data_IF_321353659223
#
_entry.id   IF_321353659223
#
_cell.length_a   1.000
_cell.length_b   1.000
_cell.length_c   1.000
_cell.angle_alpha   90.00
_cell.angle_beta   90.00
_cell.angle_gamma   90.00
#
_symmetry.space_group_name_H-M   'P 1'
#
loop_
_entity.id
_entity.type
_entity.pdbx_description
1 polymer ?
#
# COMPACT_ATOMS: atom_id res chain seq x y z
N UNK A 1 -64.45 -60.39 21.43
CA UNK A 1 -63.13 -60.30 21.81
C UNK A 1 -62.35 -59.25 20.82
N UNK A 2 -63.07 -57.55 20.92
CA UNK A 2 -61.94 -56.51 21.71
C UNK A 2 -60.67 -56.90 21.08
N UNK A 3 -59.99 -55.47 20.91
CA UNK A 3 -59.42 -54.73 20.82
C UNK A 3 -59.22 -53.55 19.63
N UNK A 4 -60.10 -52.52 19.54
CA UNK A 4 -59.94 -51.28 19.06
C UNK A 4 -58.54 -50.16 19.87
N UNK A 5 -57.34 -50.14 19.76
CA UNK A 5 -56.66 -49.24 19.71
C UNK A 5 -56.12 -48.08 18.76
N UNK A 6 -56.49 -46.81 18.76
CA UNK A 6 -56.30 -45.32 18.30
C UNK A 6 -54.52 -45.15 18.46
N UNK A 7 -53.69 -44.75 18.03
CA UNK A 7 -52.84 -44.18 18.28
C UNK A 7 -52.31 -43.41 17.00
N UNK A 8 -52.37 -41.98 17.09
CA UNK A 8 -51.86 -41.03 17.25
C UNK A 8 -51.31 -40.03 16.57
N UNK A 9 -51.43 -39.51 15.33
CA UNK A 9 -50.88 -38.51 14.49
C UNK A 9 -49.61 -37.88 15.12
N UNK A 10 -48.75 -37.89 14.98
CA UNK A 10 -47.23 -37.36 15.34
C UNK A 10 -46.40 -36.79 13.84
N UNK A 11 -46.74 -35.22 13.52
CA UNK A 11 -46.36 -34.87 12.96
C UNK A 11 -44.66 -34.41 13.23
N UNK A 12 -44.61 -35.03 12.25
CA UNK A 12 -42.54 -34.62 12.55
C UNK A 12 -41.88 -33.53 11.47
N UNK A 13 -42.53 -32.37 11.74
CA UNK A 13 -41.78 -30.84 11.07
C UNK A 13 -40.05 -30.99 10.75
N UNK A 14 -40.63 -31.19 9.01
CA UNK A 14 -39.50 -30.73 8.54
C UNK A 14 -38.65 -29.51 8.96
N UNK A 15 -37.42 -29.95 9.76
CA UNK A 15 -36.17 -28.67 10.01
C UNK A 15 -35.37 -28.63 8.78
N UNK A 16 -35.97 -27.45 8.16
CA UNK A 16 -34.56 -27.30 7.02
C UNK A 16 -33.65 -26.85 7.83
N UNK A 17 -32.79 -28.18 7.64
CA UNK A 17 -31.03 -28.04 7.82
C UNK A 17 -30.47 -26.52 7.68
N UNK A 18 -30.31 -25.59 8.29
CA UNK A 18 -30.15 -24.13 8.13
C UNK A 18 -28.59 -24.18 7.15
N UNK A 19 -28.66 -23.41 5.76
CA UNK A 19 -27.81 -22.98 5.07
C UNK A 19 -26.66 -22.44 6.29
N UNK A 20 -26.09 -22.59 6.41
CA UNK A 20 -24.69 -21.93 7.78
C UNK A 20 -23.53 -21.84 6.51
N UNK A 21 -24.00 -20.39 6.10
CA UNK A 21 -22.35 -19.63 6.63
C UNK A 21 -21.77 -19.65 5.69
N UNK A 22 -21.32 -19.44 4.21
CA UNK A 22 -20.11 -19.24 3.23
C UNK A 22 -19.34 -17.89 4.20
N UNK A 23 -18.35 -18.57 4.51
CA UNK A 23 -17.28 -17.49 5.84
C UNK A 23 -16.04 -17.26 4.83
N UNK A 24 -15.99 -15.55 4.72
CA UNK A 24 -15.10 -14.63 3.95
C UNK A 24 -14.01 -15.11 4.10
N UNK A 25 -13.24 -15.22 2.79
CA UNK A 25 -12.78 -15.99 2.04
C UNK A 25 -11.02 -15.05 2.27
N UNK A 26 -11.18 -14.06 2.84
CA UNK A 26 -9.86 -13.08 3.32
C UNK A 26 -8.86 -13.54 4.08
N UNK A 27 -9.33 -14.68 4.87
CA UNK A 27 -8.23 -14.91 5.95
C UNK A 27 -6.75 -15.79 6.02
N UNK A 28 -7.13 -16.46 5.10
CA UNK A 28 -6.24 -17.95 4.65
C UNK A 28 -4.31 -16.96 4.22
N UNK A 29 -4.80 -16.74 2.87
CA UNK A 29 -3.36 -15.88 2.59
C UNK A 29 -2.88 -14.61 3.34
N UNK A 30 -3.77 -13.74 3.74
CA UNK A 30 -3.02 -12.94 4.78
C UNK A 30 -2.08 -12.84 6.01
N UNK A 31 -2.85 -14.87 6.63
CA UNK A 31 -2.50 -15.08 7.76
C UNK A 31 -1.36 -16.00 7.71
N UNK A 32 -1.65 -16.32 6.43
CA UNK A 32 0.24 -17.36 5.35
C UNK A 32 1.07 -16.50 5.65
N UNK A 33 0.91 -15.23 5.04
CA UNK A 33 1.81 -14.12 4.55
C UNK A 33 2.46 -13.63 5.84
N UNK A 34 2.16 -13.61 7.12
CA UNK A 34 2.24 -13.02 8.04
C UNK A 34 2.98 -14.34 8.58
N UNK A 35 2.40 -15.61 8.49
CA UNK A 35 3.43 -16.63 9.02
C UNK A 35 4.60 -17.04 8.40
N UNK A 36 5.04 -16.54 7.02
CA UNK A 36 5.91 -16.63 6.62
C UNK A 36 6.83 -15.17 6.54
N UNK A 37 6.32 -14.60 7.82
CA UNK A 37 7.24 -13.47 7.89
C UNK A 37 7.04 -12.03 7.17
N UNK A 38 6.20 -11.87 6.75
CA UNK A 38 5.55 -10.33 5.73
C UNK A 38 5.14 -9.71 7.26
N UNK A 39 4.90 -8.47 7.20
CA UNK A 39 4.60 -7.48 7.88
C UNK A 39 3.41 -6.61 6.96
N UNK A 40 2.39 -6.67 7.56
CA UNK A 40 1.29 -5.23 6.91
C UNK A 40 1.58 -3.91 7.34
N UNK A 41 1.46 -3.14 6.48
CA UNK A 41 0.92 -1.03 6.50
C UNK A 41 0.03 -0.99 6.12
N UNK A 42 -0.46 -0.27 6.29
CA UNK A 42 -2.02 0.48 5.25
C UNK A 42 -2.76 -0.31 5.58
N UNK A 43 -3.54 -0.46 4.52
CA UNK A 43 -5.00 -1.49 4.15
C UNK A 43 -4.18 -2.33 3.40
N UNK A 44 -3.15 -2.83 3.66
CA UNK A 44 -2.32 -4.46 2.79
C UNK A 44 -3.76 -5.90 2.39
N UNK A 45 -4.19 -5.12 1.43
CA UNK A 45 -4.98 -6.25 1.25
C UNK A 45 -4.61 -7.75 0.56
N UNK A 46 -5.02 -8.77 0.43
CA UNK A 46 -4.68 -10.07 0.14
C UNK A 46 -4.12 -10.15 -1.52
N UNK A 47 -2.65 -10.77 -1.32
CA UNK A 47 -2.48 -10.32 -2.78
C UNK A 47 -2.99 -11.71 -3.69
N UNK A 48 -3.95 -11.70 -4.83
CA UNK A 48 -4.06 -11.96 -6.09
C UNK A 48 -2.99 -11.81 -6.51
N UNK A 49 -1.87 -12.93 -7.47
CA UNK A 49 -0.16 -12.72 -7.42
C UNK A 49 -0.06 -12.29 -8.82
N UNK A 50 -0.54 -11.24 -9.16
CA UNK A 50 -0.09 -10.89 -10.55
C UNK A 50 0.15 -9.07 -10.61
N UNK A 51 1.43 -8.98 -10.45
CA UNK A 51 1.93 -7.50 -10.34
C UNK A 51 2.30 -7.14 -12.24
N UNK A 52 1.93 -5.63 -11.93
CA UNK A 52 2.38 -4.80 -13.25
C UNK A 52 4.44 -4.68 -13.14
N UNK A 53 4.79 -4.93 -14.16
CA UNK A 53 6.01 -4.38 -14.46
C UNK A 53 6.01 -2.53 -14.14
N UNK A 54 7.13 -2.27 -13.45
CA UNK A 54 7.28 -0.62 -12.91
C UNK A 54 7.29 0.04 -14.35
N UNK A 55 7.90 -0.88 -15.24
CA UNK A 55 8.39 0.25 -16.98
C UNK A 55 6.49 0.45 -17.12
N UNK A 56 5.56 -0.61 -16.94
CA UNK A 56 3.74 -0.22 -17.41
C UNK A 56 3.19 0.32 -16.70
N UNK A 57 3.52 1.18 -16.11
CA UNK A 57 2.71 1.78 -14.87
C UNK A 57 2.49 2.99 -15.47
N UNK A 58 2.41 3.81 -16.52
CA UNK A 58 1.95 4.84 -17.13
C UNK A 58 0.69 4.62 -17.78
N UNK A 59 0.55 3.26 -18.28
CA UNK A 59 0.22 2.39 -19.30
C UNK A 59 -1.01 2.38 -18.28
N UNK A 60 -1.22 2.00 -17.08
CA UNK A 60 -1.80 1.27 -15.83
C UNK A 60 -2.48 2.79 -15.54
N UNK A 61 -2.03 3.81 -15.05
CA UNK A 61 -2.43 5.40 -14.83
C UNK A 61 -3.75 5.69 -14.60
N UNK A 62 -4.47 5.37 -13.28
CA UNK A 62 -5.37 5.48 -12.28
C UNK A 62 -6.27 4.27 -12.36
N UNK A 63 -5.26 2.82 -12.61
CA UNK A 63 -5.93 1.72 -12.36
C UNK A 63 -5.74 1.21 -10.94
N UNK A 64 -6.46 0.26 -10.59
CA UNK A 64 -6.16 -0.21 -8.97
C UNK A 64 -5.09 -1.36 -9.33
N UNK A 65 -3.85 -1.68 -9.06
CA UNK A 65 -2.92 -2.66 -9.28
C UNK A 65 -1.95 -3.03 -8.29
N UNK A 66 -1.02 -3.81 -8.59
CA UNK A 66 -0.27 -4.22 -7.55
C UNK A 66 1.38 -4.42 -8.07
N UNK A 67 2.33 -3.87 -7.26
CA UNK A 67 3.76 -3.64 -7.70
C UNK A 67 4.42 -4.64 -6.37
N UNK A 68 5.49 -5.01 -7.53
CA UNK A 68 6.31 -6.28 -6.07
C UNK A 68 7.66 -5.98 -6.74
N UNK A 69 8.65 -5.64 -5.69
CA UNK A 69 10.12 -5.94 -5.94
C UNK A 69 10.36 -5.67 -4.49
N UNK A 70 11.91 -4.40 -4.64
CA UNK A 70 12.57 -4.60 -3.58
C UNK A 70 12.82 -3.01 -2.98
N UNK A 71 12.70 -2.82 -1.70
CA UNK A 71 12.57 -1.01 -1.47
C UNK A 71 14.73 -0.79 -1.42
N UNK A 72 14.57 -0.10 -2.11
CA UNK A 72 15.86 0.33 -2.46
C UNK A 72 16.07 1.84 -1.54
N UNK A 73 15.29 2.39 -1.36
CA UNK A 73 15.41 3.93 -0.73
C UNK A 73 14.27 3.89 0.38
N UNK A 74 14.09 4.47 1.59
CA UNK A 74 13.20 4.97 2.54
C UNK A 74 13.47 6.02 2.94
N UNK A 75 11.77 6.82 3.38
CA UNK A 75 12.76 8.06 3.65
C UNK A 75 13.36 7.89 5.30
N UNK A 76 14.26 7.95 5.52
CA UNK A 76 14.56 8.22 6.75
C UNK A 76 13.98 8.61 8.05
N UNK A 77 13.54 10.25 7.65
CA UNK A 77 12.96 10.83 8.56
C UNK A 77 11.70 10.09 9.44
N UNK A 78 10.68 9.96 8.43
CA UNK A 78 9.29 9.12 8.77
C UNK A 78 8.91 8.17 8.07
N UNK A 79 9.30 7.46 7.12
CA UNK A 79 9.26 6.21 6.52
C UNK A 79 7.77 6.64 5.74
N UNK A 80 7.63 8.06 5.32
CA UNK A 80 6.27 8.14 4.35
C UNK A 80 6.64 8.20 2.77
N UNK A 81 7.40 7.56 2.05
CA UNK A 81 7.67 7.27 1.27
C UNK A 81 8.77 6.42 1.00
N UNK A 82 9.17 5.29 -0.22
CA UNK A 82 9.84 4.26 -0.48
C UNK A 82 10.18 4.53 -2.27
N UNK A 83 11.50 4.06 -2.25
CA UNK A 83 11.84 3.51 -4.16
C UNK A 83 11.57 2.29 -4.15
N UNK A 84 10.74 1.15 -4.83
CA UNK A 84 10.44 0.14 -5.07
C UNK A 84 11.45 -0.07 -6.50
N UNK A 85 11.83 -1.52 -6.59
CA UNK A 85 12.80 -1.47 -8.16
C UNK A 85 12.42 -2.96 -8.05
N UNK A 86 11.59 -3.07 -8.78
CA UNK A 86 11.30 -4.57 -9.29
C UNK A 86 12.11 -5.26 -10.13
N UNK A 87 11.87 -6.80 -10.48
CA UNK A 87 13.25 -7.62 -10.43
C UNK A 87 13.30 -7.50 -12.27
N UNK A 88 13.39 -6.72 -13.27
CA UNK A 88 13.67 -5.53 -14.08
C UNK A 88 14.53 -5.10 -13.86
N UNK A 89 14.67 -4.15 -12.67
CA UNK A 89 15.39 -3.60 -11.95
C UNK A 89 14.98 -1.75 -12.48
N UNK A 90 13.89 -2.13 -12.62
CA UNK A 90 13.06 -0.14 -13.17
C UNK A 90 12.65 -0.12 -11.61
N UNK A 91 12.52 1.32 -11.01
CA UNK A 91 12.39 1.86 -10.18
C UNK A 91 11.10 2.69 -10.36
N UNK A 92 10.53 2.63 -9.35
CA UNK A 92 9.01 3.78 -9.47
C UNK A 92 9.39 4.21 -7.15
N UNK A 93 8.92 5.36 -7.46
CA UNK A 93 8.78 6.29 -6.03
C UNK A 93 7.38 5.75 -5.47
N UNK A 94 7.22 5.39 -4.33
CA UNK A 94 6.03 4.89 -3.95
C UNK A 94 5.78 5.89 -3.00
N UNK A 95 4.21 6.17 -2.88
CA UNK A 95 4.33 7.49 -1.21
C UNK A 95 3.10 6.89 -1.18
N UNK A 96 2.96 7.33 0.11
CA UNK A 96 1.44 7.02 1.25
C UNK A 96 0.51 8.22 1.24
N UNK A 97 -0.65 8.03 0.49
CA UNK A 97 -1.46 9.29 0.31
C UNK A 97 -2.08 9.85 1.75
N UNK A 98 -1.88 11.19 1.73
CA UNK A 98 -2.68 12.02 2.92
C UNK A 98 -1.75 11.44 4.28
N UNK A 99 -1.04 10.70 4.52
CA UNK A 99 0.00 10.23 5.25
C UNK A 99 -0.78 9.09 6.29
N UNK A 100 -1.42 8.67 5.07
CA UNK A 100 -2.22 7.35 5.75
C UNK A 100 -1.67 6.19 6.53
N UNK A 101 -0.15 5.92 6.08
CA UNK A 101 -0.17 5.09 7.16
C UNK A 101 2.21 5.68 6.87
N UNK A 102 2.96 4.78 7.43
CA UNK A 102 4.35 4.33 7.60
C UNK A 102 5.07 3.47 7.46
N UNK A 103 6.11 3.05 6.85
CA UNK A 103 6.72 1.89 6.70
C UNK A 103 8.04 2.08 7.19
N UNK A 104 8.55 0.78 7.76
CA UNK A 104 9.98 1.07 8.67
C UNK A 104 10.94 1.71 7.91
N UNK A 105 11.75 2.64 8.89
CA UNK A 105 12.57 3.22 7.95
C UNK A 105 14.41 2.40 7.97
N UNK A 106 14.25 1.37 8.64
CA UNK A 106 15.09 0.57 7.90
C UNK A 106 14.42 -0.81 7.10
N UNK A 107 13.69 -0.33 6.27
CA UNK A 107 12.79 -1.94 5.00
C UNK A 107 13.72 -1.83 3.99
N UNK A 108 14.78 -0.59 3.61
CA UNK A 108 15.84 -0.96 2.39
C UNK A 108 16.20 -2.32 2.56
N UNK A 109 16.15 -3.06 1.49
CA UNK A 109 16.78 -4.34 1.29
C UNK A 109 15.80 -5.52 1.44
N UNK A 110 14.81 -4.76 2.07
CA UNK A 110 13.70 -5.93 1.97
C UNK A 110 12.17 -6.23 0.35
N UNK A 111 12.25 -7.08 0.44
CA UNK A 111 11.20 -7.52 -0.58
C UNK A 111 9.88 -6.92 -0.13
N UNK A 112 8.90 -6.10 -1.02
CA UNK A 112 7.91 -5.20 -1.04
C UNK A 112 6.89 -6.07 -2.02
N UNK A 113 6.05 -5.84 -1.28
CA UNK A 113 4.94 -5.47 -2.46
C UNK A 113 3.49 -4.55 -1.75
N UNK A 114 3.00 -4.08 -2.90
CA UNK A 114 2.39 -2.67 -2.56
C UNK A 114 1.12 -2.78 -3.69
N UNK A 115 0.04 -2.13 -3.23
CA UNK A 115 -1.35 -1.98 -3.69
C UNK A 115 -1.65 -0.75 -3.80
N UNK A 116 -2.10 -0.05 -4.73
CA UNK A 116 -2.60 0.86 -4.89
C UNK A 116 -2.48 1.37 -6.89
N UNK A 117 -2.56 2.57 -6.82
CA UNK A 117 -3.02 3.42 -7.91
C UNK A 117 -1.33 3.92 -8.52
N UNK A 118 -1.08 3.72 -9.73
CA UNK A 118 0.18 4.92 -10.23
C UNK A 118 -0.77 6.21 -11.20
N UNK A 119 0.33 7.23 -11.04
CA UNK A 119 -0.60 8.46 -10.94
C UNK A 119 0.91 9.60 -12.06
N UNK A 120 0.90 10.19 -13.03
CA UNK A 120 1.70 11.15 -12.92
C UNK A 120 1.89 12.30 -12.41
N UNK A 121 2.79 12.98 -11.67
CA UNK A 121 2.68 13.72 -11.01
C UNK A 121 4.02 14.32 -11.33
N UNK A 122 4.10 16.50 -11.51
CA UNK A 122 4.88 16.87 -11.42
C UNK A 122 5.29 17.71 -9.81
N UNK A 123 6.91 17.42 -9.58
CA UNK A 123 7.82 17.81 -8.05
C UNK A 123 8.20 19.41 -8.50
N UNK A 124 7.86 20.21 -7.18
CA UNK A 124 8.93 21.36 -7.85
C UNK A 124 10.29 20.58 -7.29
N UNK A 125 11.02 21.58 -7.66
CA UNK A 125 12.38 22.29 -7.05
C UNK A 125 12.32 21.55 -5.11
N UNK A 126 11.62 22.23 -4.95
CA UNK A 126 11.49 22.46 -3.26
C UNK A 126 10.97 20.47 -2.77
N UNK A 127 10.44 20.36 -3.73
CA UNK A 127 9.52 19.04 -3.23
C UNK A 127 10.64 17.98 -3.93
N UNK A 128 11.55 18.61 -4.72
CA UNK A 128 12.32 17.34 -4.88
C UNK A 128 14.06 16.58 -4.18
N UNK A 129 13.91 18.56 -3.55
CA UNK A 129 15.07 18.60 -2.62
C UNK A 129 14.72 17.89 -1.17
N UNK A 130 13.42 18.36 -1.06
CA UNK A 130 12.89 17.41 0.18
C UNK A 130 12.90 15.98 0.19
N UNK A 131 12.60 15.52 -1.13
CA UNK A 131 12.54 13.71 -1.18
C UNK A 131 14.04 13.36 -1.01
N UNK A 132 14.49 13.91 -1.82
CA UNK A 132 16.40 14.03 -1.23
C UNK A 132 16.75 14.00 -0.53
N UNK A 133 16.49 14.73 0.74
CA UNK A 133 17.03 15.50 1.93
C UNK A 133 16.61 14.20 2.67
N UNK A 134 14.82 13.48 2.97
CA UNK A 134 14.32 12.49 3.59
C UNK A 134 14.74 11.31 3.36
N UNK A 135 15.65 11.41 2.15
CA UNK A 135 16.68 10.08 1.50
C UNK A 135 17.77 10.00 1.96
N UNK A 136 18.43 10.79 2.86
CA UNK A 136 19.48 11.13 3.20
C UNK A 136 20.95 11.52 2.52
N UNK A 137 20.28 12.01 0.74
CA UNK A 137 21.57 11.96 -0.28
C UNK A 137 22.41 13.26 0.50
N UNK A 138 23.40 13.23 -0.40
CA UNK A 138 24.40 14.02 -0.04
C UNK A 138 24.19 15.97 -0.37
N UNK A 139 24.86 16.54 0.36
CA UNK A 139 24.46 17.96 -0.24
C UNK A 139 24.42 18.46 -1.48
N UNK A 140 25.83 18.05 -1.61
CA UNK A 140 25.77 18.01 -3.28
C UNK A 140 24.51 17.27 -4.49
N UNK A 141 24.17 15.80 -4.14
CA UNK A 141 23.22 16.03 -5.10
C UNK A 141 22.30 16.60 -4.63
N UNK A 142 21.79 16.98 -3.72
CA UNK A 142 20.82 18.11 -3.09
C UNK A 142 20.49 19.46 -3.84
N UNK A 143 21.74 19.80 -4.28
CA UNK A 143 22.25 21.14 -4.96
C UNK A 143 21.78 21.42 -6.46
N UNK A 144 22.48 19.64 -7.21
CA UNK A 144 22.14 19.71 -7.95
C UNK A 144 20.48 19.54 -8.84
N UNK A 145 19.74 19.74 -8.33
CA UNK A 145 17.89 20.13 -7.99
C UNK A 145 18.09 21.44 -9.01
N UNK A 146 18.10 21.62 -10.36
CA UNK A 146 18.11 22.49 -11.41
C UNK A 146 16.38 22.99 -11.54
N UNK A 147 15.57 21.73 -11.42
CA UNK A 147 14.51 22.35 -12.55
C UNK A 147 13.14 21.73 -11.61
N UNK A 148 11.51 21.53 -12.24
CA UNK A 148 10.84 21.02 -11.78
C UNK A 148 11.24 19.31 -12.64
N UNK A 149 10.02 18.30 -11.96
CA UNK A 149 10.38 17.08 -12.85
C UNK A 149 8.71 16.27 -12.53
N UNK A 150 8.56 15.78 -13.48
CA UNK A 150 7.28 14.94 -14.07
C UNK A 150 7.63 13.25 -13.97
N UNK A 151 7.27 12.47 -13.14
CA UNK A 151 7.49 11.34 -13.02
C UNK A 151 6.23 10.20 -12.42
N UNK A 152 6.04 9.20 -13.18
CA UNK A 152 4.86 8.12 -12.57
C UNK A 152 5.33 8.08 -10.57
N UNK A 153 4.51 8.18 -10.64
CA UNK A 153 4.77 7.86 -8.97
C UNK A 153 3.57 6.87 -8.35
N UNK A 154 3.83 5.91 -7.55
CA UNK A 154 2.85 4.81 -7.18
C UNK A 154 2.19 5.22 -5.79
N UNK A 155 1.05 5.91 -5.66
CA UNK A 155 0.17 6.17 -4.81
C UNK A 155 -0.83 4.34 -3.73
N UNK A 156 -0.11 4.37 -2.78
CA UNK A 156 -0.14 2.87 -2.37
C UNK A 156 -1.25 3.30 -1.45
N UNK A 157 -2.09 2.02 -0.80
CA UNK A 157 -3.40 2.13 0.11
C UNK A 157 -2.37 1.02 1.13
N UNK A 158 -2.01 0.01 0.73
CA UNK A 158 -1.29 -0.75 1.45
C UNK A 158 0.18 -1.40 0.57
N UNK A 159 0.74 -2.01 2.19
CA UNK A 159 2.41 -2.58 1.39
C UNK A 159 2.62 -3.43 2.52
N UNK A 160 3.17 -4.78 2.23
CA UNK A 160 3.13 -5.95 2.69
C UNK A 160 5.38 -5.53 2.89
N UNK A 161 5.87 -5.63 4.03
CA UNK A 161 7.14 -5.88 3.53
C UNK A 161 7.90 -7.26 4.48
N UNK A 162 8.87 -7.67 3.38
CA UNK A 162 9.06 -9.10 4.60
C UNK A 162 10.53 -9.52 5.02
N UNK A 163 10.32 -9.99 6.42
CA UNK A 163 11.41 -9.69 7.11
C UNK A 163 10.79 -9.94 8.70
N UNK A 164 12.01 -10.36 9.29
CA UNK A 164 11.67 -9.83 10.86
C UNK A 164 13.07 -8.76 11.31
N UNK A 165 12.70 -8.05 12.46
CA UNK A 165 13.56 -6.97 13.01
C UNK A 165 13.83 -5.34 12.26
N UNK A 166 11.95 -5.47 11.81
CA UNK A 166 11.62 -4.19 11.38
C UNK A 166 11.42 -3.17 12.52
N UNK A 167 12.00 -1.64 12.76
CA UNK A 167 11.52 -1.17 13.67
C UNK A 167 9.64 -0.73 13.62
N UNK A 168 9.02 -0.47 14.81
CA UNK A 168 7.75 -0.05 14.60
C UNK A 168 7.74 1.31 13.64
N UNK A 169 6.83 1.55 13.08
CA UNK A 169 6.99 2.85 11.69
C UNK A 169 6.80 3.87 12.69
N UNK A 170 7.05 4.96 12.19
CA UNK A 170 7.05 6.33 12.93
C UNK A 170 4.71 6.62 12.96
N UNK A 171 4.76 6.91 14.18
CA UNK A 171 3.87 7.26 14.45
C UNK A 171 3.05 8.68 15.46
N UNK A 172 2.93 9.70 14.28
CA UNK A 172 2.92 10.97 14.75
C UNK A 172 1.29 11.81 15.73
N UNK A 173 2.00 12.28 16.43
CA UNK A 173 0.45 12.66 17.03
C UNK A 173 -0.19 13.62 15.78
N UNK A 174 -1.99 14.08 16.24
CA UNK A 174 -2.59 14.26 15.12
C UNK A 174 -2.82 14.89 14.04
N UNK A 175 -2.29 15.00 12.60
CA UNK A 175 -2.11 15.95 11.83
C UNK A 175 -1.01 16.61 11.07
N UNK A 176 0.01 15.88 11.31
CA UNK A 176 1.10 16.68 10.40
C UNK A 176 1.25 16.95 9.15
N UNK A 177 0.72 17.95 8.04
CA UNK A 177 1.15 17.75 6.42
C UNK A 177 2.06 17.33 6.16
N UNK A 178 1.94 16.50 4.97
CA UNK A 178 2.84 16.51 4.10
C UNK A 178 3.29 18.00 3.40
N UNK A 179 4.65 18.47 3.13
CA UNK A 179 4.88 18.98 2.24
C UNK A 179 4.72 18.62 0.68
N UNK A 180 5.15 17.48 0.74
CA UNK A 180 4.95 16.98 -0.75
C UNK A 180 3.66 16.79 -1.20
N UNK A 181 2.60 16.55 -0.46
CA UNK A 181 0.98 16.66 -0.86
C UNK A 181 0.16 18.12 -1.05
N UNK A 182 1.13 18.90 -0.76
CA UNK A 182 0.82 20.20 -0.94
C UNK A 182 0.51 20.27 -2.50
N UNK A 183 -0.79 20.68 -3.08
CA UNK A 183 -1.34 20.36 -4.45
C UNK A 183 -0.24 21.69 -5.01
N UNK A 184 -0.06 21.71 -6.16
CA UNK A 184 0.88 22.71 -7.31
C UNK A 184 0.27 23.81 -6.77
N UNK A 185 0.79 25.05 -6.20
CA UNK A 185 0.57 26.65 -6.16
C UNK A 185 -0.09 26.72 -7.89
N UNK A 186 -1.29 26.96 -7.90
CA UNK A 186 -1.90 27.82 -9.17
C UNK A 186 -1.09 28.82 -9.12
N UNK A 187 -0.43 29.03 -9.78
CA UNK A 187 0.07 30.07 -10.73
C UNK A 187 -1.13 31.41 -10.34
N UNK A 188 -0.89 31.99 -9.52
CA UNK A 188 -2.12 33.26 -9.65
C UNK A 188 -1.19 34.21 -9.77
N UNK A 189 -0.85 33.97 -11.31
CA UNK A 189 -0.81 35.30 -12.08
C UNK A 189 -1.74 35.41 -12.89
N UNK A 190 -2.77 35.97 -12.48
CA UNK A 190 -4.15 36.30 -13.09
C UNK A 190 -4.23 37.15 -12.16
N UNK A 191 -4.57 38.89 -12.88
CA UNK A 191 -5.33 40.23 -13.19
C UNK A 191 -5.56 40.77 -11.10
N UNK A 192 -5.13 41.86 -11.32
CA UNK A 192 -5.11 43.58 -10.36
C UNK A 192 -4.47 44.52 -10.27
#
# INVERSE_FOLDING_TARGET
MHHAFKRLTSILTIIPVGILLSGCGGSHATNQALGDGWNAYGDAQTVERTSVPVASLTEAEGDDIVVEGWVTEVCAVKGCWMRVQDDDGDVVLVRFKDYGFFVPRNARGRRTVVHGTPQVRTFSIEQRRHLLEDGNASPEEIARVDGPSTEVVFLADGAWVQGGGLQPPYAPAPVEDCPLDAAEAKDTTDAG
#
